data_IF_520517329580
#
_entry.id   IF_520517329580
#
_cell.length_a   1.000
_cell.length_b   1.000
_cell.length_c   1.000
_cell.angle_alpha   90.00
_cell.angle_beta   90.00
_cell.angle_gamma   90.00
#
_symmetry.space_group_name_H-M   'P 1'
#
loop_
_entity.id
_entity.type
_entity.pdbx_description
1 polymer ?
#
# COMPACT_ATOMS: atom_id res chain seq x y z
N UNK A 1 -11.41 0.26 -10.60
CA UNK A 1 -12.00 -1.23 -10.13
C UNK A 1 -12.36 -0.57 -8.35
N UNK A 2 -14.00 -0.02 -8.24
CA UNK A 2 -14.03 0.65 -7.32
C UNK A 2 -16.20 0.22 -6.73
N UNK A 3 -16.09 -0.92 -7.68
CA UNK A 3 -17.29 -1.51 -7.80
C UNK A 3 -17.26 -2.70 -6.68
N UNK A 4 -16.73 -3.40 -6.30
CA UNK A 4 -16.29 -4.04 -5.21
C UNK A 4 -16.07 -3.72 -3.82
N UNK A 5 -15.94 -2.40 -3.85
CA UNK A 5 -16.18 -1.84 -2.61
C UNK A 5 -17.19 -1.88 -1.57
N UNK A 6 -17.78 -2.26 -0.48
CA UNK A 6 -18.74 -2.48 0.18
C UNK A 6 -19.30 -0.64 0.59
N UNK A 7 -20.09 -0.09 0.18
CA UNK A 7 -20.92 1.17 0.68
C UNK A 7 -22.32 0.92 1.17
N UNK A 8 -22.23 1.03 2.17
CA UNK A 8 -23.28 1.03 2.97
C UNK A 8 -24.01 1.64 3.55
N UNK A 9 -22.90 3.08 4.25
CA UNK A 9 -23.20 3.92 4.71
C UNK A 9 -23.14 5.51 3.69
N UNK A 10 -23.70 6.25 4.11
CA UNK A 10 -23.07 7.62 3.04
C UNK A 10 -21.92 8.21 3.60
N UNK A 11 -20.92 7.71 4.68
CA UNK A 11 -19.65 8.12 4.37
C UNK A 11 -18.76 7.15 3.75
N UNK A 12 -19.42 6.10 3.54
CA UNK A 12 -19.06 5.39 2.32
C UNK A 12 -18.69 5.39 0.87
N UNK A 13 -20.08 5.88 0.83
CA UNK A 13 -20.69 6.31 -0.74
C UNK A 13 -19.71 7.68 -1.07
N UNK A 14 -19.56 8.86 0.21
CA UNK A 14 -18.80 9.80 -0.42
C UNK A 14 -17.10 9.21 -0.73
N UNK A 15 -16.74 8.57 0.19
CA UNK A 15 -15.42 7.60 0.35
C UNK A 15 -15.16 7.34 -1.53
N UNK A 16 -16.26 6.00 -2.12
CA UNK A 16 -15.97 5.33 -3.31
C UNK A 16 -16.52 6.98 -4.51
N UNK A 17 -17.05 7.80 -4.25
CA UNK A 17 -17.43 8.73 -5.10
C UNK A 17 -16.12 9.64 -5.14
N UNK A 18 -15.27 9.61 -4.34
CA UNK A 18 -13.46 10.33 -4.33
C UNK A 18 -12.75 9.44 -5.08
N UNK A 19 -12.50 8.06 -4.70
CA UNK A 19 -11.99 7.27 -5.87
C UNK A 19 -12.51 7.19 -7.00
N UNK A 20 -13.77 7.38 -7.26
CA UNK A 20 -14.58 7.47 -8.85
C UNK A 20 -13.47 8.71 -9.51
N UNK A 21 -13.15 9.83 -8.86
CA UNK A 21 -12.36 10.89 -8.89
C UNK A 21 -10.73 10.88 -9.66
N UNK A 22 -10.25 9.64 -9.00
CA UNK A 22 -8.61 9.41 -9.26
C UNK A 22 -8.71 8.44 -10.66
N UNK A 23 -8.93 9.47 -11.64
CA UNK A 23 -9.15 9.22 -13.09
C UNK A 23 -7.38 8.75 -14.08
N UNK A 24 -7.21 8.09 -14.82
CA UNK A 24 -5.66 7.63 -15.41
C UNK A 24 -4.98 9.09 -15.86
N UNK A 25 -6.16 10.21 -16.72
CA UNK A 25 -5.28 10.95 -16.80
C UNK A 25 -4.16 11.33 -15.95
N UNK A 26 -4.40 11.82 -14.56
CA UNK A 26 -3.87 12.20 -13.57
C UNK A 26 -2.47 11.18 -13.61
N UNK A 27 -1.73 9.80 -13.51
CA UNK A 27 -0.85 8.89 -13.73
C UNK A 27 -0.21 9.90 -14.72
N UNK A 28 -1.08 10.09 -16.04
CA UNK A 28 -0.01 10.10 -17.14
C UNK A 28 1.22 10.97 -17.33
N UNK A 29 1.11 12.36 -16.69
CA UNK A 29 2.59 13.04 -16.80
C UNK A 29 3.88 12.57 -16.03
N UNK A 30 3.66 11.78 -14.76
CA UNK A 30 4.52 10.73 -14.02
C UNK A 30 4.95 9.39 -15.14
N UNK A 31 4.05 8.93 -15.87
CA UNK A 31 4.58 7.76 -16.92
C UNK A 31 5.13 8.39 -17.41
N UNK A 32 5.03 9.56 -18.24
CA UNK A 32 5.90 10.14 -19.52
C UNK A 32 6.60 10.91 -19.03
N UNK A 33 7.69 11.07 -18.04
CA UNK A 33 8.47 11.60 -17.23
C UNK A 33 9.16 10.15 -16.98
N UNK A 34 9.10 9.28 -16.81
CA UNK A 34 9.75 7.89 -16.01
C UNK A 34 10.11 7.32 -17.70
N UNK A 35 9.44 7.44 -18.63
CA UNK A 35 9.65 7.24 -19.79
C UNK A 35 10.57 7.46 -20.82
N UNK A 36 11.33 9.26 -20.14
CA UNK A 36 12.08 10.17 -21.19
C UNK A 36 13.28 9.71 -20.07
N UNK A 37 14.47 10.73 -21.50
CA UNK A 37 16.09 10.60 -20.89
C UNK A 37 15.76 11.38 -19.80
N UNK A 38 14.76 11.93 -19.13
CA UNK A 38 15.14 12.98 -17.99
C UNK A 38 14.96 12.33 -17.11
N UNK A 39 14.25 10.61 -16.94
CA UNK A 39 14.59 9.80 -15.68
C UNK A 39 15.87 9.28 -15.36
N UNK A 40 17.33 9.47 -15.93
CA UNK A 40 17.85 8.71 -16.01
C UNK A 40 18.36 8.53 -14.73
N UNK A 41 18.16 9.49 -13.31
CA UNK A 41 18.46 9.04 -12.24
C UNK A 41 17.90 8.50 -11.19
N UNK A 42 16.66 7.58 -11.98
CA UNK A 42 15.29 7.17 -11.11
C UNK A 42 15.24 5.99 -11.77
N UNK A 43 15.60 5.29 -10.79
CA UNK A 43 15.97 3.50 -10.78
C UNK A 43 15.31 2.41 -9.60
N UNK A 44 14.35 1.37 -9.38
CA UNK A 44 13.68 0.31 -8.73
C UNK A 44 13.20 1.46 -7.35
N UNK A 45 12.29 2.25 -7.62
CA UNK A 45 11.80 2.79 -7.02
C UNK A 45 9.85 2.77 -6.96
N UNK A 46 8.99 2.86 -6.29
CA UNK A 46 7.52 2.67 -6.05
C UNK A 46 7.07 4.00 -6.04
N UNK A 47 6.44 4.44 -6.95
CA UNK A 47 5.26 5.77 -6.58
C UNK A 47 3.88 5.23 -6.63
N UNK A 48 3.05 5.93 -5.91
CA UNK A 48 1.78 6.73 -6.15
C UNK A 48 1.49 8.10 -6.41
N UNK A 49 0.06 8.24 -7.33
CA UNK A 49 -0.28 9.07 -8.10
C UNK A 49 -1.94 8.75 -7.17
N UNK A 50 -2.32 9.79 -6.64
CA UNK A 50 -3.75 10.10 -6.00
C UNK A 50 -4.32 11.59 -6.72
N UNK A 51 -4.44 11.85 -7.87
CA UNK A 51 -4.62 12.98 -8.37
C UNK A 51 -3.51 13.49 -8.62
N UNK A 52 -3.26 15.26 -8.34
CA UNK A 52 -2.29 15.73 -8.26
C UNK A 52 -0.91 15.48 -7.29
N UNK A 53 -1.16 14.71 -6.26
CA UNK A 53 -0.47 13.99 -5.48
C UNK A 53 0.26 13.31 -6.00
N UNK A 54 2.22 13.17 -5.92
CA UNK A 54 2.79 11.78 -5.85
C UNK A 54 3.42 11.66 -4.77
N UNK A 55 3.30 10.55 -4.44
CA UNK A 55 3.98 9.75 -2.78
C UNK A 55 5.04 9.05 -3.76
N UNK A 56 6.06 8.76 -2.51
CA UNK A 56 6.96 7.87 -2.74
C UNK A 56 6.88 7.08 -2.28
N UNK A 57 7.43 6.12 -2.53
CA UNK A 57 7.04 4.35 -1.40
C UNK A 57 8.21 3.92 -1.08
N UNK A 58 8.38 3.53 0.14
CA UNK A 58 9.79 2.39 0.75
C UNK A 58 9.31 1.25 0.00
N UNK A 59 10.79 0.68 -0.07
CA UNK A 59 10.73 -0.84 -0.47
C UNK A 59 10.23 -1.31 0.82
N UNK A 60 9.09 -2.50 0.54
CA UNK A 60 9.26 -3.51 1.88
C UNK A 60 10.89 -4.10 2.53
N UNK A 61 11.29 -4.00 3.40
CA UNK A 61 12.42 -4.81 4.21
C UNK A 61 11.94 -5.96 5.04
N UNK A 62 12.58 -7.04 5.62
CA UNK A 62 12.44 -7.61 6.92
C UNK A 62 12.32 -6.84 7.69
N UNK A 63 11.63 -7.16 8.64
CA UNK A 63 10.81 -6.09 10.33
C UNK A 63 11.33 -6.78 10.99
N UNK A 64 11.06 -8.62 11.02
CA UNK A 64 11.57 -9.45 11.92
C UNK A 64 11.79 -10.67 11.38
N UNK A 65 12.71 -11.78 12.21
CA UNK A 65 13.62 -12.80 11.83
C UNK A 65 13.59 -13.87 12.63
N UNK A 66 13.23 -14.97 12.40
CA UNK A 66 13.40 -15.69 13.89
C UNK A 66 14.06 -17.19 12.96
N UNK A 67 14.72 -17.68 14.04
CA UNK A 67 15.96 -18.61 13.11
C UNK A 67 15.69 -19.87 14.15
N UNK A 68 14.89 -20.98 13.53
CA UNK A 68 15.00 -22.82 13.91
C UNK A 68 15.98 -23.42 13.76
N UNK A 69 17.21 -24.13 14.33
CA UNK A 69 18.27 -24.95 13.98
C UNK A 69 18.02 -25.84 13.16
N UNK A 70 16.62 -27.00 13.67
CA UNK A 70 16.09 -27.92 13.74
C UNK A 70 15.21 -27.76 12.16
N UNK A 71 14.70 -26.86 11.86
CA UNK A 71 14.09 -26.59 10.61
C UNK A 71 12.25 -26.55 11.37
N UNK A 72 11.70 -25.82 10.71
CA UNK A 72 10.38 -25.26 10.98
C UNK A 72 9.02 -26.21 10.99
N UNK A 73 8.10 -26.50 11.77
CA UNK A 73 7.00 -27.18 11.24
C UNK A 73 5.65 -26.48 11.83
N UNK A 74 4.85 -27.12 10.85
CA UNK A 74 3.78 -26.34 11.13
C UNK A 74 2.96 -25.96 12.15
N UNK A 75 2.94 -26.97 13.44
CA UNK A 75 2.79 -26.65 14.89
C UNK A 75 3.95 -25.58 15.26
N UNK A 76 4.79 -25.97 15.13
CA UNK A 76 5.66 -24.71 15.76
C UNK A 76 5.85 -23.18 15.16
N UNK A 77 4.98 -23.37 13.69
CA UNK A 77 4.79 -21.98 13.28
C UNK A 77 3.73 -21.00 13.85
N UNK A 78 2.79 -22.10 14.17
CA UNK A 78 1.40 -21.75 14.71
C UNK A 78 1.49 -21.05 16.50
N UNK A 79 2.33 -22.23 17.23
CA UNK A 79 2.68 -21.52 18.12
C UNK A 79 3.65 -21.07 18.79
N UNK A 80 4.70 -20.99 17.85
CA UNK A 80 6.26 -19.85 17.97
C UNK A 80 6.06 -18.86 17.53
N UNK A 81 6.28 -19.24 16.26
CA UNK A 81 6.50 -18.02 15.55
C UNK A 81 5.44 -17.00 15.44
N UNK A 82 4.66 -17.28 14.83
CA UNK A 82 3.55 -16.36 14.29
C UNK A 82 3.10 -15.72 15.97
N UNK A 83 2.87 -16.20 17.24
CA UNK A 83 2.58 -15.51 18.31
C UNK A 83 4.07 -14.13 18.49
N UNK A 84 5.09 -15.13 18.42
CA UNK A 84 6.50 -14.15 18.23
C UNK A 84 6.36 -12.94 17.72
N UNK A 85 5.82 -13.07 15.81
CA UNK A 85 5.61 -11.83 15.06
C UNK A 85 4.59 -10.96 15.25
N UNK A 86 3.05 -11.39 15.87
CA UNK A 86 2.14 -10.60 16.33
C UNK A 86 1.65 -9.44 16.36
N UNK A 87 3.21 -8.92 17.11
CA UNK A 87 2.81 -7.06 17.38
C UNK A 87 3.62 -6.45 16.56
N UNK A 88 4.01 -7.40 15.56
CA UNK A 88 4.93 -6.21 14.41
C UNK A 88 3.33 -7.11 13.06
N UNK A 89 3.10 -7.25 13.23
CA UNK A 89 1.59 -7.55 12.24
C UNK A 89 1.28 -6.31 11.44
N UNK A 90 1.24 -5.78 10.70
CA UNK A 90 0.47 -4.40 9.85
C UNK A 90 -1.55 -4.99 10.43
N UNK A 91 -1.76 -4.06 10.70
CA UNK A 91 -3.36 -3.38 11.91
C UNK A 91 -4.09 -4.07 10.39
N UNK A 92 -4.47 -5.22 10.45
CA UNK A 92 -6.01 -5.93 9.77
C UNK A 92 -7.30 -5.30 9.07
N UNK A 93 -6.98 -3.85 10.23
CA UNK A 93 -8.08 -2.62 9.20
C UNK A 93 -7.56 -2.00 8.97
N UNK A 94 -6.22 -1.77 8.53
CA UNK A 94 -5.77 -0.60 8.23
C UNK A 94 -6.13 -0.22 6.35
N UNK A 95 -6.74 1.21 6.10
CA UNK A 95 -7.38 1.48 4.55
C UNK A 95 -6.20 2.60 4.51
N UNK A 96 -6.46 3.56 3.28
CA UNK A 96 -5.73 4.42 2.55
C UNK A 96 -5.77 5.51 3.52
N UNK A 97 -7.01 5.65 4.22
CA UNK A 97 -7.72 7.19 5.15
C UNK A 97 -6.54 6.71 6.45
N UNK A 98 -6.24 5.85 6.73
CA UNK A 98 -5.22 6.11 8.13
C UNK A 98 -3.94 6.44 7.51
N UNK A 99 -3.36 5.86 6.24
CA UNK A 99 -2.06 6.19 5.58
C UNK A 99 -2.09 7.87 5.03
N UNK A 100 -3.39 8.12 4.76
CA UNK A 100 -3.23 9.55 3.75
C UNK A 100 -4.75 10.29 4.67
N UNK A 101 -4.51 11.11 5.90
CA UNK A 101 -5.07 11.82 6.53
C UNK A 101 -6.10 12.90 6.07
N UNK A 102 -6.06 13.11 4.52
CA UNK A 102 -6.77 14.40 3.65
C UNK A 102 -7.19 13.65 2.84
N UNK A 103 -7.28 14.89 1.83
CA UNK A 103 -8.06 14.52 0.87
C UNK A 103 -7.17 14.51 -0.08
N UNK A 104 -7.20 13.68 -2.07
CA UNK A 104 -5.86 14.57 -2.57
C UNK A 104 -6.67 15.62 -3.36
N UNK A 105 -5.81 16.35 -3.61
CA UNK A 105 -5.92 17.83 -4.47
C UNK A 105 -5.76 17.56 -5.79
#
# INVERSE_FOLDING_TARGET
>A
MTSSIPATTPAEHERVQRLQSMSADKIAPLVAYLASDLSKDVTNQIFAVRKNEIALFCKPRPIRSMTKVEGWTPEAIAHELVPSFRSSFARADEVSAHVFPYDAI
#
